data_IF_281069372795
#
_entry.id   IF_281069372795
#
_cell.length_a   1.000
_cell.length_b   1.000
_cell.length_c   1.000
_cell.angle_alpha   90.00
_cell.angle_beta   90.00
_cell.angle_gamma   90.00
#
_symmetry.space_group_name_H-M   'P 1'
#
loop_
_entity.id
_entity.type
_entity.pdbx_description
1 polymer ?
#
# COMPACT_ATOMS: atom_id res chain seq x y z
N UNK A 1 3.86 1.59 2.18
CA UNK A 1 4.58 1.87 1.65
C UNK A 1 4.17 2.79 0.10
N UNK A 2 4.97 4.02 0.65
CA UNK A 2 4.75 5.06 -0.56
C UNK A 2 6.26 4.30 -1.95
N UNK A 3 5.08 5.05 -2.57
CA UNK A 3 5.74 4.76 -3.88
C UNK A 3 5.80 5.83 -4.67
N UNK A 4 7.06 6.34 -5.42
CA UNK A 4 7.38 7.25 -6.77
C UNK A 4 8.23 7.05 -7.52
N UNK A 5 8.28 7.75 -8.71
CA UNK A 5 9.35 7.50 -9.90
C UNK A 5 10.83 7.21 -8.94
N UNK A 6 11.32 6.51 -9.82
CA UNK A 6 12.65 6.85 -9.35
C UNK A 6 13.48 8.28 -9.71
N UNK A 7 13.09 8.79 -10.42
CA UNK A 7 13.74 10.37 -10.33
C UNK A 7 13.25 11.12 -9.54
N UNK A 8 12.34 11.23 -8.67
CA UNK A 8 11.70 11.77 -7.64
C UNK A 8 12.18 12.24 -6.43
N UNK A 9 12.30 13.27 -6.02
CA UNK A 9 13.20 13.83 -5.12
C UNK A 9 12.99 13.43 -3.70
N UNK A 10 11.86 12.49 -3.23
CA UNK A 10 11.95 11.39 -2.45
C UNK A 10 12.23 10.16 -2.47
N UNK A 11 12.84 9.78 -3.60
CA UNK A 11 13.92 8.58 -4.22
C UNK A 11 14.83 8.27 -3.08
N UNK A 12 15.50 9.11 -3.28
CA UNK A 12 16.87 8.79 -2.76
C UNK A 12 16.29 8.84 -1.06
N UNK A 13 15.33 8.46 -0.56
CA UNK A 13 14.95 8.36 0.80
C UNK A 13 14.54 7.23 1.56
N UNK A 14 14.73 7.02 2.46
CA UNK A 14 14.28 5.21 2.38
C UNK A 14 13.08 5.51 3.55
N UNK A 15 12.77 6.58 4.37
CA UNK A 15 11.12 7.19 4.62
C UNK A 15 11.16 8.05 5.19
N UNK A 16 9.47 8.41 4.52
CA UNK A 16 8.78 10.06 5.09
C UNK A 16 7.76 9.75 5.85
N UNK A 17 7.52 11.05 6.44
CA UNK A 17 5.70 11.13 7.31
C UNK A 17 5.11 11.40 6.04
N UNK A 18 3.70 10.43 5.98
CA UNK A 18 2.85 10.97 5.40
C UNK A 18 2.72 12.46 5.25
N UNK A 19 3.05 13.42 6.24
CA UNK A 19 1.95 14.74 6.18
C UNK A 19 3.41 15.68 5.06
N UNK A 20 4.80 14.92 4.99
CA UNK A 20 5.07 15.84 4.27
C UNK A 20 4.57 15.26 2.41
N UNK A 21 3.87 14.50 2.12
CA UNK A 21 3.53 14.14 0.68
C UNK A 21 2.34 14.46 0.63
N UNK A 22 1.41 15.04 1.78
CA UNK A 22 -0.46 15.08 1.71
C UNK A 22 -0.41 16.34 -0.05
N UNK A 23 0.31 17.20 -0.17
CA UNK A 23 0.01 18.45 -0.87
C UNK A 23 0.32 17.94 -2.38
N UNK A 24 0.72 16.09 -2.30
CA UNK A 24 1.11 16.18 -3.77
C UNK A 24 0.02 15.42 -4.66
N UNK A 25 0.10 15.07 -5.92
CA UNK A 25 -1.33 14.32 -6.48
C UNK A 25 -0.67 12.78 -6.53
N UNK A 26 -1.71 12.37 -6.47
CA UNK A 26 -1.92 10.59 -6.18
C UNK A 26 -2.37 10.15 -7.33
N UNK A 27 -1.76 9.09 -7.20
CA UNK A 27 -2.55 7.88 -7.91
C UNK A 27 -3.07 6.60 -6.98
N UNK A 28 -4.64 6.35 -7.32
CA UNK A 28 -5.35 5.40 -6.08
C UNK A 28 -6.22 4.80 -6.79
N UNK A 29 -7.02 3.37 -6.10
CA UNK A 29 -7.58 2.60 -6.30
C UNK A 29 -8.83 3.08 -6.38
N UNK A 30 -9.50 2.76 -7.47
CA UNK A 30 -10.91 2.88 -7.40
C UNK A 30 -11.87 1.80 -6.70
N UNK A 31 -13.02 1.95 -6.62
CA UNK A 31 -13.77 1.23 -5.86
C UNK A 31 -13.75 1.74 -4.16
N UNK A 32 -14.23 0.58 -3.82
CA UNK A 32 -14.36 0.10 -2.13
C UNK A 32 -13.22 -0.76 -1.59
N UNK A 33 -12.08 0.15 -1.38
CA UNK A 33 -10.37 -0.55 -1.41
C UNK A 33 -10.58 0.32 0.35
N UNK A 34 -10.40 -0.93 1.14
CA UNK A 34 -9.54 -0.77 2.80
C UNK A 34 -8.71 -0.09 2.45
N UNK A 35 -7.92 -0.25 1.59
CA UNK A 35 -6.41 0.51 2.30
C UNK A 35 -6.48 2.02 1.48
N UNK A 36 -7.25 1.95 0.46
CA UNK A 36 -7.55 3.42 -0.05
C UNK A 36 -8.21 4.14 1.12
N UNK A 37 -8.97 3.66 1.72
CA UNK A 37 -10.08 4.49 3.14
C UNK A 37 -9.11 4.62 4.15
N UNK A 38 -8.16 3.86 4.45
CA UNK A 38 -6.89 3.76 5.23
C UNK A 38 -6.12 5.12 5.26
N UNK A 39 -5.64 5.27 3.92
CA UNK A 39 -4.85 5.83 3.07
C UNK A 39 -5.99 7.51 3.39
N UNK A 40 -7.05 7.60 2.74
CA UNK A 40 -8.01 8.88 3.19
C UNK A 40 -8.56 9.04 4.35
N UNK A 41 -8.34 8.36 4.89
CA UNK A 41 -8.91 8.74 6.69
C UNK A 41 -7.84 9.15 6.82
N UNK A 42 -6.73 8.90 6.80
CA UNK A 42 -5.70 9.74 7.67
C UNK A 42 -5.31 11.00 7.54
N UNK A 43 -4.96 11.01 6.30
CA UNK A 43 -5.01 12.55 5.13
C UNK A 43 -6.04 13.12 6.08
N UNK A 44 -7.41 12.85 5.95
CA UNK A 44 -8.81 13.79 6.69
C UNK A 44 -8.29 14.04 8.24
N UNK A 45 -7.64 13.27 8.79
CA UNK A 45 -7.23 13.39 10.35
C UNK A 45 -6.10 14.69 10.39
N UNK A 46 -5.72 15.06 9.20
CA UNK A 46 -4.19 15.87 8.96
C UNK A 46 -4.78 17.19 8.57
N UNK A 47 -6.56 17.57 8.14
CA UNK A 47 -6.78 18.29 7.98
C UNK A 47 -6.79 18.56 6.07
N UNK A 48 -6.41 17.52 5.34
CA UNK A 48 -6.41 17.58 3.74
C UNK A 48 -7.14 16.27 3.41
N UNK A 49 -7.51 16.85 2.37
CA UNK A 49 -7.87 15.83 1.08
C UNK A 49 -6.84 15.41 0.12
N UNK A 50 -6.93 14.48 -0.10
CA UNK A 50 -5.89 14.00 -1.39
C UNK A 50 -6.70 13.96 -2.36
N UNK A 51 -5.34 14.49 -3.38
CA UNK A 51 -5.89 14.95 -4.95
C UNK A 51 -5.42 13.72 -5.61
N UNK A 52 -6.80 12.83 -6.19
CA UNK A 52 -6.35 12.13 -6.88
C UNK A 52 -6.26 12.51 -8.89
N UNK A 53 -5.32 12.10 -9.15
CA UNK A 53 -4.96 12.58 -10.56
C UNK A 53 -6.08 11.42 -10.83
N UNK A 54 -5.61 10.10 -10.88
CA UNK A 54 -6.51 8.70 -11.67
C UNK A 54 -6.78 8.12 -10.30
N UNK A 55 -7.48 7.01 -10.86
CA UNK A 55 -8.05 5.94 -9.97
C UNK A 55 -7.61 4.78 -10.57
N UNK A 56 -7.05 3.30 -10.21
CA UNK A 56 -6.91 2.35 -11.11
C UNK A 56 -7.92 1.17 -10.31
N UNK A 57 -7.43 0.04 -11.37
CA UNK A 57 -8.21 -1.15 -10.81
C UNK A 57 -7.91 -2.31 -9.63
N UNK A 58 -5.86 -1.73 -10.05
CA UNK A 58 -5.03 -2.87 -9.30
C UNK A 58 -3.71 -2.35 -8.71
N UNK A 59 -3.30 -2.75 -7.72
CA UNK A 59 -2.09 -2.98 -7.26
C UNK A 59 -1.00 -2.38 -8.30
N UNK A 60 -0.51 -3.14 -9.79
CA UNK A 60 0.34 -3.29 -10.28
C UNK A 60 0.07 -2.04 -11.17
N UNK A 61 -1.43 -1.53 -11.84
CA UNK A 61 -1.39 -0.37 -12.25
C UNK A 61 -1.03 0.81 -11.67
N UNK A 62 -1.31 1.09 -10.41
CA UNK A 62 -0.82 1.71 -9.55
C UNK A 62 0.60 2.11 -9.74
N UNK A 63 1.00 1.53 -9.42
CA UNK A 63 2.61 1.35 -9.36
C UNK A 63 3.04 1.87 -11.14
N UNK A 64 2.82 1.45 -12.20
CA UNK A 64 2.76 1.80 -13.70
C UNK A 64 2.55 3.30 -13.67
N UNK A 65 1.41 3.35 -13.19
CA UNK A 65 1.00 5.26 -13.17
C UNK A 65 2.02 5.65 -12.71
N UNK A 66 2.56 5.45 -11.40
CA UNK A 66 3.33 6.52 -10.62
C UNK A 66 5.00 6.37 -11.67
N UNK A 67 5.19 4.77 -12.38
CA UNK A 67 6.54 5.42 -12.77
C UNK A 67 6.35 5.99 -14.29
N UNK A 68 5.14 5.79 -14.47
CA UNK A 68 5.32 7.27 -15.80
C UNK A 68 4.70 8.10 -15.35
N UNK A 69 4.94 8.95 -13.78
CA UNK A 69 4.87 10.44 -13.14
C UNK A 69 3.73 10.46 -13.14
N UNK A 70 2.55 10.24 -13.37
CA UNK A 70 0.84 10.74 -13.41
C UNK A 70 1.17 10.83 -11.76
N UNK A 71 1.88 10.59 -10.51
CA UNK A 71 1.83 10.72 -9.60
C UNK A 71 2.56 9.75 -8.34
N UNK A 72 1.72 10.02 -6.77
CA UNK A 72 2.22 8.92 -5.99
C UNK A 72 1.57 8.21 -5.52
N UNK A 73 1.94 7.22 -5.11
CA UNK A 73 1.07 6.02 -4.34
C UNK A 73 1.26 5.33 -3.25
N UNK A 74 -0.22 4.74 -2.59
CA UNK A 74 0.21 4.15 -1.30
C UNK A 74 -0.11 2.61 -1.36
N UNK A 75 1.05 1.84 -1.50
CA UNK A 75 0.50 0.63 -1.90
C UNK A 75 1.01 -0.58 -0.55
N UNK A 76 0.58 -1.92 -0.29
CA UNK A 76 1.49 -2.59 0.54
C UNK A 76 2.81 -2.82 -0.27
N UNK A 77 3.62 -3.39 1.42
CA UNK A 77 5.12 -3.69 1.05
C UNK A 77 5.27 -4.24 0.22
N UNK A 78 4.53 -5.41 -0.15
CA UNK A 78 4.93 -6.58 -0.62
C UNK A 78 4.53 -6.44 -2.55
N UNK A 79 3.21 -5.77 -2.78
CA UNK A 79 3.31 -4.88 -4.05
C UNK A 79 4.15 -4.38 -4.77
N UNK A 80 4.73 -3.26 -3.53
CA UNK A 80 5.59 -2.46 -3.93
C UNK A 80 7.08 -2.85 -4.45
N UNK A 81 7.38 -3.77 -3.52
CA UNK A 81 8.39 -4.25 -3.42
C UNK A 81 8.78 -5.00 -5.10
N UNK A 82 7.75 -6.11 -5.10
CA UNK A 82 7.46 -7.07 -6.53
C UNK A 82 7.33 -6.18 -7.57
N UNK A 83 6.88 -5.09 -7.52
CA UNK A 83 6.55 -4.04 -8.77
C UNK A 83 8.41 -3.52 -8.91
N UNK A 84 8.66 -3.10 -7.84
CA UNK A 84 10.03 -2.52 -8.11
C UNK A 84 11.47 -3.55 -8.73
N UNK A 85 11.09 -4.14 -8.88
CA UNK A 85 11.85 -5.38 -10.02
C UNK A 85 12.15 -5.03 -10.98
N UNK A 86 10.89 -4.51 -11.32
CA UNK A 86 10.56 -4.29 -13.11
C UNK A 86 10.54 -3.01 -13.91
N UNK A 87 10.04 -2.41 -12.84
CA UNK A 87 9.69 -0.78 -12.54
C UNK A 87 10.69 0.46 -12.49
N UNK A 88 10.89 1.56 -12.67
CA UNK A 88 11.17 2.33 -12.63
C UNK A 88 10.42 3.01 -11.60
N UNK A 89 10.58 2.46 -10.30
CA UNK A 89 9.40 3.07 -9.08
C UNK A 89 10.92 2.86 -7.61
N UNK A 90 10.67 4.37 -6.80
CA UNK A 90 11.24 3.72 -5.90
C UNK A 90 10.34 3.53 -4.56
N UNK A 91 10.38 2.58 -3.41
CA UNK A 91 9.87 2.52 -2.54
C UNK A 91 9.80 3.22 -1.11
N UNK A 92 9.51 4.08 -0.66
CA UNK A 92 9.45 4.81 0.35
C UNK A 92 8.75 4.36 1.76
N UNK A 93 9.52 3.84 3.05
CA UNK A 93 8.73 3.44 4.21
C UNK A 93 7.70 4.60 4.84
N UNK A 94 6.75 4.71 5.11
CA UNK A 94 5.73 5.32 5.70
C UNK A 94 6.54 4.97 7.47
N UNK A 95 6.46 6.70 7.81
CA UNK A 95 7.08 6.44 9.99
C UNK A 95 5.33 6.09 10.20
N UNK A 96 4.40 6.74 9.75
CA UNK A 96 3.58 6.98 10.97
C UNK A 96 3.00 5.56 10.97
N UNK A 97 2.08 5.44 12.92
CA UNK A 97 2.03 4.31 13.28
C UNK A 97 0.86 3.50 12.28
N UNK A 98 0.17 4.23 11.43
CA UNK A 98 -1.01 3.80 11.44
C UNK A 98 -1.04 2.83 9.55
N UNK A 99 0.78 3.28 9.00
CA UNK A 99 1.06 2.67 8.16
C UNK A 99 1.57 0.98 8.01
N UNK A 100 2.26 0.18 9.45
CA UNK A 100 1.86 -0.63 10.21
C UNK A 100 1.32 -1.59 9.92
N UNK A 101 0.62 -2.16 9.08
CA UNK A 101 -0.60 -3.12 8.95
C UNK A 101 -0.11 -4.54 9.58
N UNK A 102 -0.93 -5.30 10.06
CA UNK A 102 -0.79 -6.50 10.35
C UNK A 102 -1.91 -7.54 9.51
N UNK A 103 -1.81 -8.68 9.01
CA UNK A 103 -2.72 -9.57 8.29
C UNK A 103 -3.07 -10.34 9.57
N UNK A 104 -4.16 -10.92 9.56
CA UNK A 104 -4.62 -11.54 10.71
C UNK A 104 -5.49 -12.35 9.99
N UNK A 105 -5.48 -14.15 10.56
CA UNK A 105 -6.54 -14.24 9.99
C UNK A 105 -7.27 -15.06 11.26
N UNK A 106 -8.74 -14.77 10.91
CA UNK A 106 -9.26 -14.91 11.96
C UNK A 106 -10.93 -15.95 11.84
N UNK A 107 -10.81 -17.35 12.58
CA UNK A 107 -11.69 -18.26 13.06
C UNK A 107 -12.75 -18.25 14.56
N UNK A 108 -13.47 -19.08 14.20
CA UNK A 108 -14.52 -19.44 15.31
C UNK A 108 -13.59 -20.03 16.22
N UNK A 109 -13.14 -21.30 16.08
CA UNK A 109 -12.62 -22.14 16.44
C UNK A 109 -11.38 -22.74 15.60
N UNK A 110 -10.20 -23.25 16.08
CA UNK A 110 -9.39 -24.23 15.18
C UNK A 110 -9.76 -25.51 15.44
N UNK A 111 -10.22 -25.89 16.13
CA UNK A 111 -10.39 -27.48 16.27
C UNK A 111 -11.66 -27.74 15.33
N UNK A 112 -12.42 -26.91 15.03
CA UNK A 112 -13.61 -27.21 13.95
C UNK A 112 -13.71 -26.57 12.97
N UNK A 113 -12.11 -26.32 11.95
CA UNK A 113 -11.65 -26.26 11.26
C UNK A 113 -11.74 -27.56 9.97
N UNK A 114 -12.51 -27.63 8.99
CA UNK A 114 -12.06 -29.35 8.54
C UNK A 114 -10.62 -29.48 7.89
N UNK A 115 -9.83 -30.36 7.89
CA UNK A 115 -8.75 -30.84 7.43
C UNK A 115 -8.09 -29.47 6.35
N UNK A 116 -8.58 -29.59 5.22
CA UNK A 116 -8.16 -28.61 4.28
C UNK A 116 -8.16 -27.63 4.10
N UNK A 117 -8.88 -26.92 5.55
CA UNK A 117 -8.87 -25.35 6.00
C UNK A 117 -7.90 -25.00 7.33
N UNK A 118 -7.28 -26.86 8.05
CA UNK A 118 -6.31 -27.06 8.94
C UNK A 118 -5.31 -26.83 8.18
N UNK A 119 -5.11 -27.42 6.94
CA UNK A 119 -3.32 -27.56 6.47
C UNK A 119 -3.40 -26.08 5.85
N UNK A 120 -4.40 -25.03 5.13
CA UNK A 120 -4.15 -23.65 4.42
C UNK A 120 -3.92 -22.97 5.83
N UNK A 121 -4.06 -23.10 6.59
CA UNK A 121 -3.65 -22.57 8.15
C UNK A 121 -2.28 -22.44 8.51
N UNK A 122 -1.98 -24.04 8.11
CA UNK A 122 -0.58 -23.95 8.68
C UNK A 122 0.24 -23.70 7.84
N UNK A 123 0.12 -23.86 6.68
CA UNK A 123 0.78 -22.96 5.70
C UNK A 123 0.89 -21.36 5.60
N UNK A 124 0.14 -21.20 6.10
CA UNK A 124 -0.37 -19.39 6.22
C UNK A 124 0.43 -19.12 7.30
N UNK A 125 0.34 -19.48 8.28
CA UNK A 125 1.27 -19.10 9.91
C UNK A 125 2.72 -19.59 9.44
N UNK A 126 3.10 -20.74 8.43
CA UNK A 126 4.47 -21.37 8.17
C UNK A 126 5.22 -20.19 6.94
N UNK A 127 4.44 -19.85 6.65
CA UNK A 127 4.85 -18.50 5.46
C UNK A 127 5.29 -17.26 5.87
N UNK A 128 4.67 -16.90 7.26
CA UNK A 128 4.62 -15.26 8.18
C UNK A 128 6.32 -15.17 8.40
#
# INVERSE_FOLDING_TARGET
MLVVPKGDALAARRRAAFSEVLAREFVGLGGTSPLQELVSHNARRQGRRLAYRVRVRNLEAVCRMVEQGVGIGVVPQAAALRCARSMAIACIALTDAWALRNLVVCMRRRESLPANAQLLLQHLLGSA
#
